data_IF_602234415147
#
_entry.id   IF_602234415147
#
_cell.length_a   1.000
_cell.length_b   1.000
_cell.length_c   1.000
_cell.angle_alpha   90.00
_cell.angle_beta   90.00
_cell.angle_gamma   90.00
#
_symmetry.space_group_name_H-M   'P 1'
#
loop_
_entity.id
_entity.type
_entity.pdbx_description
1 polymer ?
#
# COMPACT_ATOMS: atom_id res chain seq x y z
N UNK A 1 -8.01 4.90 -27.11
CA UNK A 1 -6.98 5.11 -25.84
C UNK A 1 -6.16 5.79 -26.53
N UNK A 2 -5.62 7.15 -26.26
CA UNK A 2 -4.30 7.61 -26.90
C UNK A 2 -3.51 7.48 -26.22
N UNK A 3 -2.51 6.20 -26.62
CA UNK A 3 -0.94 6.19 -25.82
C UNK A 3 -0.33 7.47 -26.21
N UNK A 4 0.31 7.93 -25.15
CA UNK A 4 1.51 9.27 -25.52
C UNK A 4 2.74 8.51 -25.81
N UNK A 5 3.09 9.05 -26.94
CA UNK A 5 4.74 8.49 -27.11
C UNK A 5 5.73 8.80 -26.19
N UNK A 6 6.62 7.68 -25.99
CA UNK A 6 7.88 7.81 -25.17
C UNK A 6 8.30 8.91 -25.41
N UNK A 7 8.97 9.59 -26.78
CA UNK A 7 10.00 10.50 -27.09
C UNK A 7 8.68 11.64 -26.96
N UNK A 8 7.79 11.78 -26.67
CA UNK A 8 6.78 13.41 -25.90
C UNK A 8 6.95 13.24 -24.62
N UNK A 9 7.41 12.00 -23.69
CA UNK A 9 7.10 11.91 -22.35
C UNK A 9 8.49 12.68 -22.04
N UNK A 10 9.65 12.47 -22.75
CA UNK A 10 10.92 12.64 -22.64
C UNK A 10 11.53 13.87 -23.09
N UNK A 11 10.53 14.20 -23.87
CA UNK A 11 10.74 15.77 -24.58
C UNK A 11 9.93 17.09 -23.85
N UNK A 12 9.08 16.72 -22.83
CA UNK A 12 8.28 16.83 -21.73
C UNK A 12 9.18 16.73 -20.64
N UNK A 13 9.94 16.30 -20.33
CA UNK A 13 10.79 16.33 -19.08
C UNK A 13 11.92 16.91 -19.77
N UNK A 14 12.44 16.99 -20.32
CA UNK A 14 14.08 17.67 -21.06
C UNK A 14 13.17 19.35 -21.07
N UNK A 15 12.05 20.03 -20.66
CA UNK A 15 11.83 21.34 -20.29
C UNK A 15 12.25 22.42 -20.04
N UNK A 16 13.21 22.94 -20.32
CA UNK A 16 14.02 23.96 -19.37
C UNK A 16 13.85 24.72 -17.97
N UNK A 17 12.73 24.86 -18.17
CA UNK A 17 11.54 25.48 -17.02
C UNK A 17 11.52 24.79 -15.87
N UNK A 18 11.10 23.50 -16.02
CA UNK A 18 11.18 22.42 -15.01
C UNK A 18 12.27 21.40 -14.57
N UNK A 19 13.57 21.56 -15.11
CA UNK A 19 14.94 21.25 -14.97
C UNK A 19 15.35 21.33 -13.63
N UNK A 20 14.47 20.52 -13.01
CA UNK A 20 15.41 19.99 -11.12
C UNK A 20 17.23 19.72 -11.31
N UNK A 21 17.74 20.40 -10.84
CA UNK A 21 19.28 19.92 -10.33
C UNK A 21 19.19 18.65 -9.94
N UNK A 22 19.98 17.50 -10.75
CA UNK A 22 19.81 16.13 -10.11
C UNK A 22 21.14 16.23 -9.10
N UNK A 23 20.64 16.45 -7.46
CA UNK A 23 21.77 16.37 -6.51
C UNK A 23 21.10 15.15 -5.90
N UNK A 24 20.14 14.63 -5.86
CA UNK A 24 20.08 12.92 -5.74
C UNK A 24 20.61 11.91 -5.95
N UNK A 25 21.28 11.52 -5.12
CA UNK A 25 22.43 10.48 -5.40
C UNK A 25 21.33 8.84 -4.62
N UNK A 26 22.25 7.51 -4.93
CA UNK A 26 21.57 6.48 -4.82
C UNK A 26 21.47 6.47 -3.19
N UNK A 27 22.11 7.18 -2.21
CA UNK A 27 21.67 6.83 -1.08
C UNK A 27 20.55 7.76 -0.49
N UNK A 28 20.24 9.47 -1.03
CA UNK A 28 18.75 9.51 -0.46
C UNK A 28 18.12 9.38 -1.57
N UNK A 29 18.21 8.82 -2.52
CA UNK A 29 17.38 8.03 -3.20
C UNK A 29 16.36 6.94 -2.92
N UNK A 30 17.54 6.07 -2.15
CA UNK A 30 17.13 5.18 -1.22
C UNK A 30 17.00 5.35 -0.11
N UNK A 31 17.00 6.47 0.71
CA UNK A 31 16.33 6.86 2.18
C UNK A 31 14.87 7.62 1.98
N UNK A 32 14.82 8.47 0.54
CA UNK A 32 13.22 8.49 0.38
C UNK A 32 12.25 7.62 0.02
N UNK A 33 12.96 6.72 -0.31
CA UNK A 33 12.23 5.61 -0.99
C UNK A 33 11.69 4.55 0.64
N UNK A 34 12.66 4.81 1.17
CA UNK A 34 12.75 4.25 2.56
C UNK A 34 11.39 4.82 3.54
N UNK A 35 11.57 5.62 3.31
CA UNK A 35 10.88 7.25 4.10
C UNK A 35 9.40 6.65 3.80
N UNK A 36 9.20 6.91 2.10
CA UNK A 36 7.86 6.92 1.79
C UNK A 36 6.84 5.36 2.27
N UNK A 37 7.89 4.48 2.34
CA UNK A 37 7.11 3.04 2.68
C UNK A 37 7.21 2.77 4.12
N UNK A 38 7.91 3.16 4.93
CA UNK A 38 7.66 3.31 6.54
C UNK A 38 6.84 4.33 6.52
N UNK A 39 5.20 4.10 6.82
CA UNK A 39 4.21 4.76 7.51
C UNK A 39 3.62 4.38 8.47
N UNK A 40 2.59 5.30 9.09
CA UNK A 40 1.92 4.95 10.19
C UNK A 40 1.14 3.61 9.88
N UNK A 41 1.04 3.39 8.57
CA UNK A 41 0.45 1.50 8.84
C UNK A 41 1.10 0.54 9.38
N UNK A 42 2.66 0.47 9.48
CA UNK A 42 3.67 -0.58 9.83
C UNK A 42 2.94 -0.47 11.51
N UNK A 43 2.98 0.91 12.25
CA UNK A 43 2.89 0.99 13.88
C UNK A 43 1.28 0.29 14.02
N UNK A 44 0.11 1.12 13.62
CA UNK A 44 -1.21 0.84 13.63
C UNK A 44 -1.69 -0.96 13.36
N UNK A 45 -1.50 -1.07 11.53
CA UNK A 45 -2.07 -2.62 10.73
C UNK A 45 -1.50 -3.74 11.65
N UNK A 46 0.13 -3.89 12.30
CA UNK A 46 0.73 -4.70 12.49
C UNK A 46 -0.14 -5.06 13.87
N UNK A 47 -0.26 -3.97 14.59
CA UNK A 47 -0.65 -4.32 15.88
C UNK A 47 -2.05 -4.92 16.17
N UNK A 48 -2.91 -3.97 15.56
CA UNK A 48 -4.09 -4.72 15.30
C UNK A 48 -4.42 -5.83 14.64
N UNK A 49 -3.79 -6.11 13.71
CA UNK A 49 -3.75 -7.49 13.44
C UNK A 49 -2.81 -8.74 13.92
N UNK A 50 -2.17 -8.18 15.12
CA UNK A 50 -1.51 -9.53 15.74
C UNK A 50 -2.20 -9.24 17.11
N UNK A 51 -3.10 -8.27 17.43
CA UNK A 51 -3.74 -8.35 19.27
C UNK A 51 -5.13 -9.09 18.45
N UNK A 52 -5.96 -8.79 17.11
CA UNK A 52 -7.70 -8.63 16.94
C UNK A 52 -8.52 -8.06 17.58
N UNK A 53 -9.49 -7.23 17.04
CA UNK A 53 -10.04 -6.56 17.33
C UNK A 53 -11.09 -7.34 17.90
N UNK A 54 -11.22 -7.53 19.00
CA UNK A 54 -12.99 -8.24 19.61
C UNK A 54 -13.91 -6.93 20.27
N UNK A 55 -13.92 -6.23 19.53
CA UNK A 55 -14.25 -5.52 19.59
C UNK A 55 -16.18 -5.48 20.13
N UNK A 56 -16.55 -5.77 21.59
CA UNK A 56 -17.71 -5.70 22.11
C UNK A 56 -18.29 -5.02 22.50
N UNK A 57 -19.21 -4.65 20.85
CA UNK A 57 -20.23 -3.13 21.15
C UNK A 57 -21.41 -3.57 22.08
N UNK A 58 -21.69 -2.83 23.08
CA UNK A 58 -22.98 -3.02 24.07
C UNK A 58 -24.56 -2.18 23.39
N UNK A 59 -23.77 -1.79 21.66
CA UNK A 59 -24.86 -1.03 21.07
C UNK A 59 -26.18 -1.92 20.01
N UNK A 60 -27.08 -2.76 20.33
CA UNK A 60 -28.08 -3.29 19.70
C UNK A 60 -28.43 -2.74 18.68
N UNK A 61 -28.25 -1.16 18.21
CA UNK A 61 -28.68 -0.28 16.90
C UNK A 61 -27.75 -0.54 15.55
N UNK A 62 -26.34 -1.43 15.72
CA UNK A 62 -26.33 -1.41 14.53
C UNK A 62 -25.59 -3.20 14.31
N UNK A 63 -26.15 -4.22 14.84
CA UNK A 63 -26.16 -5.28 14.60
C UNK A 63 -26.41 -5.44 12.79
N UNK A 64 -25.84 -5.87 12.33
CA UNK A 64 -26.29 -6.45 10.81
C UNK A 64 -27.56 -7.18 10.55
N UNK A 65 -28.66 -6.84 10.08
CA UNK A 65 -30.37 -7.93 10.57
C UNK A 65 -29.70 -8.90 10.13
N UNK A 66 -28.79 -9.66 9.66
CA UNK A 66 -28.37 -11.01 9.21
C UNK A 66 -27.78 -11.57 10.20
N UNK A 67 -27.56 -11.07 11.20
CA UNK A 67 -26.94 -11.56 12.54
C UNK A 67 -28.31 -11.83 13.71
N UNK A 68 -28.93 -10.86 13.76
CA UNK A 68 -30.27 -10.90 14.43
C UNK A 68 -31.65 -11.55 13.87
N UNK A 69 -31.31 -11.83 12.57
CA UNK A 69 -32.32 -13.33 11.87
C UNK A 69 -31.79 -14.34 12.29
N UNK A 70 -30.48 -14.78 12.65
CA UNK A 70 -30.05 -16.05 12.65
C UNK A 70 -29.81 -16.68 13.69
N UNK A 71 -29.37 -15.77 14.72
CA UNK A 71 -29.09 -16.08 16.26
C UNK A 71 -30.19 -15.28 17.24
N UNK A 72 -31.46 -15.05 16.51
CA UNK A 72 -32.65 -14.20 18.14
C UNK A 72 -32.14 -13.60 19.15
N UNK A 73 -32.58 -13.55 20.06
CA UNK A 73 -32.21 -12.81 20.93
C UNK A 73 -31.49 -12.33 21.89
N UNK A 74 -30.61 -13.56 22.09
CA UNK A 74 -29.40 -13.82 22.65
C UNK A 74 -27.52 -13.43 21.68
N UNK A 75 -28.31 -12.47 21.20
CA UNK A 75 -27.20 -12.00 19.92
C UNK A 75 -25.83 -11.22 20.97
N UNK A 76 -25.61 -11.44 21.47
CA UNK A 76 -23.65 -11.29 21.95
C UNK A 76 -23.00 -10.85 20.72
N UNK A 77 -23.11 -9.96 20.32
CA UNK A 77 -22.22 -9.62 18.71
C UNK A 77 -21.16 -9.58 19.03
N UNK A 78 -20.25 -10.84 18.70
CA UNK A 78 -18.67 -10.81 18.80
C UNK A 78 -18.25 -11.36 17.56
N UNK A 79 -18.44 -9.65 16.78
CA UNK A 79 -17.94 -9.74 14.84
C UNK A 79 -16.40 -9.32 15.19
N UNK A 80 -15.26 -9.78 15.89
CA UNK A 80 -14.48 -9.66 15.53
C UNK A 80 -13.70 -10.46 14.77
N UNK A 81 -12.74 -10.23 14.51
CA UNK A 81 -11.42 -10.80 13.14
C UNK A 81 -10.49 -11.36 14.42
N UNK A 82 -10.33 -12.85 14.65
CA UNK A 82 -9.36 -13.04 15.48
C UNK A 82 -7.62 -12.91 14.92
N UNK A 83 -7.27 -12.14 16.04
CA UNK A 83 -5.94 -11.76 15.70
C UNK A 83 -4.77 -13.02 15.23
N UNK A 84 -4.00 -12.56 13.94
CA UNK A 84 -3.08 -13.20 14.26
C UNK A 84 -2.13 -13.89 14.23
N UNK A 85 -1.92 -13.18 15.86
CA UNK A 85 -0.99 -13.61 16.67
C UNK A 85 0.63 -13.32 16.23
N UNK A 86 1.34 -14.18 16.75
CA UNK A 86 2.94 -14.00 16.35
C UNK A 86 3.13 -14.86 15.14
N UNK A 87 2.11 -15.14 14.51
CA UNK A 87 1.71 -15.45 12.94
C UNK A 87 1.67 -14.20 11.92
N UNK A 88 1.35 -13.18 12.20
CA UNK A 88 2.17 -11.58 11.40
C UNK A 88 3.08 -11.86 10.80
N UNK A 89 3.89 -12.27 11.11
CA UNK A 89 5.81 -12.47 10.69
C UNK A 89 5.22 -12.92 9.35
N UNK A 90 4.75 -14.35 9.90
CA UNK A 90 4.94 -14.90 8.53
C UNK A 90 3.99 -14.34 6.81
N UNK A 91 2.75 -13.77 7.53
CA UNK A 91 2.08 -12.71 6.57
C UNK A 91 3.52 -12.03 5.89
N UNK A 92 4.13 -10.76 6.86
CA UNK A 92 4.99 -9.92 6.69
C UNK A 92 6.15 -10.63 5.75
N UNK A 93 6.18 -11.75 5.99
CA UNK A 93 6.97 -13.05 4.88
C UNK A 93 7.04 -12.44 3.43
N UNK A 94 5.65 -13.26 3.46
CA UNK A 94 4.89 -13.46 2.38
C UNK A 94 4.96 -12.22 1.52
N UNK A 95 4.60 -10.79 2.18
CA UNK A 95 4.07 -9.70 1.50
C UNK A 95 5.37 -9.02 0.94
N UNK A 96 6.45 -9.45 1.77
CA UNK A 96 7.75 -8.99 1.50
C UNK A 96 8.44 -9.38 0.29
N UNK A 97 8.40 -10.71 -0.12
CA UNK A 97 8.52 -11.56 -1.35
C UNK A 97 7.56 -11.16 -2.48
N UNK A 98 6.15 -11.52 -2.67
CA UNK A 98 5.51 -10.74 -3.10
C UNK A 98 5.86 -9.06 -3.64
N UNK A 99 6.09 -7.99 -2.99
CA UNK A 99 6.33 -6.90 -2.93
C UNK A 99 7.76 -6.16 -3.59
N UNK A 100 8.84 -7.56 -3.28
CA UNK A 100 10.38 -7.40 -4.27
C UNK A 100 9.51 -7.80 -5.41
N UNK A 101 9.36 -8.67 -6.01
CA UNK A 101 8.55 -8.93 -7.32
C UNK A 101 7.54 -7.96 -8.44
N UNK A 102 7.33 -7.20 -7.32
CA UNK A 102 6.55 -5.92 -8.02
C UNK A 102 7.75 -5.13 -7.86
N UNK A 103 8.48 -4.22 -7.37
CA UNK A 103 9.52 -3.50 -7.23
C UNK A 103 10.81 -3.84 -8.51
N UNK A 104 11.13 -5.37 -8.60
CA UNK A 104 11.61 -6.06 -10.08
C UNK A 104 11.21 -5.03 -11.14
N UNK A 105 10.11 -5.48 -11.19
CA UNK A 105 8.94 -4.93 -12.32
C UNK A 105 9.03 -3.54 -12.52
N UNK A 106 9.08 -2.89 -11.87
CA UNK A 106 9.20 -1.04 -11.26
C UNK A 106 10.07 -0.70 -11.97
N UNK A 107 11.62 -1.46 -10.97
CA UNK A 107 12.78 -1.36 -11.62
C UNK A 107 13.27 -1.40 -13.40
N UNK A 108 12.63 -2.49 -13.57
CA UNK A 108 12.71 -2.80 -15.35
C UNK A 108 12.14 -1.23 -16.23
N UNK A 109 10.78 -0.77 -15.39
CA UNK A 109 10.29 0.23 -15.89
C UNK A 109 11.21 1.54 -16.26
N UNK A 110 11.65 1.81 -14.55
CA UNK A 110 12.12 3.15 -14.51
C UNK A 110 13.43 3.09 -14.99
N UNK A 111 13.83 1.85 -15.32
CA UNK A 111 15.64 2.00 -16.09
C UNK A 111 15.11 2.30 -17.61
N UNK A 112 13.97 1.96 -18.28
CA UNK A 112 13.82 2.11 -19.68
C UNK A 112 13.61 2.98 -19.74
N UNK A 113 12.74 4.26 -19.08
CA UNK A 113 12.25 5.39 -19.30
C UNK A 113 12.75 6.49 -17.27
N UNK A 114 13.83 6.98 -17.99
CA UNK A 114 14.30 7.95 -16.79
C UNK A 114 13.38 9.03 -16.90
N UNK A 115 12.34 8.89 -16.52
CA UNK A 115 11.45 10.64 -16.33
C UNK A 115 11.19 10.28 -14.95
N UNK A 116 11.11 11.60 -14.24
CA UNK A 116 9.83 12.06 -12.95
C UNK A 116 8.76 11.61 -13.47
N UNK A 117 8.34 10.51 -13.37
CA UNK A 117 6.87 9.86 -13.31
C UNK A 117 6.65 8.78 -12.26
N UNK A 118 4.65 8.78 -12.32
CA UNK A 118 4.33 7.53 -11.13
C UNK A 118 3.98 6.57 -12.29
N UNK A 119 3.38 5.92 -11.66
CA UNK A 119 3.11 4.67 -12.04
C UNK A 119 1.37 4.77 -13.16
N UNK A 120 1.25 5.79 -13.58
CA UNK A 120 0.21 6.68 -14.55
C UNK A 120 1.45 7.13 -15.62
N UNK A 121 2.43 7.72 -15.54
CA UNK A 121 3.17 7.81 -16.74
C UNK A 121 3.72 6.75 -17.77
N UNK A 122 3.65 5.60 -17.06
CA UNK A 122 4.02 4.08 -17.70
C UNK A 122 2.97 3.44 -17.94
N UNK A 123 1.27 3.41 -17.49
CA UNK A 123 0.43 2.91 -18.02
C UNK A 123 -0.69 3.62 -18.85
N UNK A 124 0.16 4.40 -19.51
CA UNK A 124 -0.44 5.73 -20.39
C UNK A 124 0.50 6.46 -21.35
#
# INVERSE_FOLDING_TARGET
>A
MRVKSIDSLIAASEQAERRLRRTLGPWSLTALGLGAVIGSGIFVLTGTAAAGETMSYPSLLHAPVLDLLLHGHQATSLTGRPGAGPGVALSFLLVAIACSFAALCFAELASMIPVAGSTYTYAY
#
